data_IF_778432612312
#
_entry.id   IF_778432612312
#
_cell.length_a   1.000
_cell.length_b   1.000
_cell.length_c   1.000
_cell.angle_alpha   90.00
_cell.angle_beta   90.00
_cell.angle_gamma   90.00
#
_symmetry.space_group_name_H-M   'P 1'
#
loop_
_entity.id
_entity.type
_entity.pdbx_description
1 polymer ?
#
# COMPACT_ATOMS: atom_id res chain seq x y z
N UNK A 1 22.16 3.82 -8.68
CA UNK A 1 22.56 4.68 -9.65
C UNK A 1 23.78 5.14 -10.05
N UNK A 2 24.31 6.08 -11.14
CA UNK A 2 25.85 5.49 -11.55
C UNK A 2 25.85 7.43 -11.99
N UNK A 3 26.27 7.81 -11.04
CA UNK A 3 26.29 9.24 -10.99
C UNK A 3 28.00 9.00 -12.47
N UNK A 4 27.77 8.83 -13.25
CA UNK A 4 28.83 9.35 -14.88
C UNK A 4 29.77 8.13 -14.69
N UNK A 5 30.60 7.48 -13.81
CA UNK A 5 31.75 5.98 -14.18
C UNK A 5 30.71 5.25 -13.53
N UNK A 6 29.74 4.75 -12.58
CA UNK A 6 29.37 3.75 -12.02
C UNK A 6 28.85 2.21 -13.07
N UNK A 7 29.56 1.13 -11.79
CA UNK A 7 28.95 0.00 -12.80
C UNK A 7 27.30 -0.10 -12.85
N UNK A 8 26.41 -0.99 -13.52
CA UNK A 8 25.29 -1.32 -13.45
C UNK A 8 25.60 -2.60 -13.45
N UNK A 9 25.30 -3.23 -11.54
CA UNK A 9 25.03 -4.67 -11.91
C UNK A 9 23.55 -5.03 -11.42
N UNK A 10 23.38 -5.27 -12.47
CA UNK A 10 21.55 -5.88 -12.78
C UNK A 10 21.60 -7.24 -11.81
N UNK A 11 21.01 -7.56 -10.77
CA UNK A 11 20.52 -8.98 -10.21
C UNK A 11 20.15 -9.62 -11.18
N UNK A 12 19.18 -9.63 -12.06
CA UNK A 12 17.69 -9.95 -12.51
C UNK A 12 18.68 -11.32 -13.04
N UNK A 13 19.93 -11.94 -13.71
CA UNK A 13 20.58 -12.86 -14.36
C UNK A 13 20.88 -13.40 -13.14
N UNK A 14 20.90 -13.42 -12.11
CA UNK A 14 20.98 -14.46 -11.09
C UNK A 14 20.48 -15.55 -10.35
N UNK A 15 20.84 -16.38 -11.19
CA UNK A 15 20.36 -17.69 -11.26
C UNK A 15 20.07 -18.51 -9.28
N UNK A 16 19.12 -19.29 -9.49
CA UNK A 16 18.83 -19.76 -8.59
C UNK A 16 17.67 -19.95 -7.72
N UNK A 17 16.40 -18.77 -8.54
CA UNK A 17 14.93 -18.46 -8.37
C UNK A 17 15.13 -18.76 -6.43
N UNK A 18 13.57 -19.60 -6.64
CA UNK A 18 13.42 -19.91 -4.48
C UNK A 18 13.85 -21.27 -4.55
N UNK A 19 14.80 -21.10 -3.45
CA UNK A 19 15.85 -22.03 -3.30
C UNK A 19 14.90 -23.14 -1.99
N UNK A 20 14.49 -22.76 -1.16
CA UNK A 20 13.73 -23.88 0.28
C UNK A 20 12.59 -22.85 0.41
N UNK A 21 11.05 -23.43 0.61
CA UNK A 21 9.96 -22.96 1.63
C UNK A 21 9.96 -23.96 2.32
N UNK A 22 9.75 -23.49 3.37
CA UNK A 22 9.54 -23.84 4.61
C UNK A 22 8.50 -24.22 5.51
N UNK A 23 7.48 -24.67 4.53
CA UNK A 23 6.04 -24.93 5.37
C UNK A 23 5.59 -24.80 6.75
N UNK A 24 6.28 -25.50 7.89
CA UNK A 24 6.06 -25.51 8.82
C UNK A 24 6.92 -24.19 9.67
N UNK A 25 7.52 -23.93 9.09
CA UNK A 25 8.56 -22.93 9.88
C UNK A 25 8.07 -21.43 8.91
N UNK A 26 7.02 -21.56 8.10
CA UNK A 26 7.02 -20.12 7.59
C UNK A 26 7.32 -19.61 6.89
N UNK A 27 8.63 -20.25 6.26
CA UNK A 27 9.45 -19.10 5.59
C UNK A 27 10.02 -19.13 4.09
N UNK A 28 10.27 -18.55 3.47
CA UNK A 28 11.38 -18.58 1.91
C UNK A 28 12.03 -18.25 2.10
N UNK A 29 13.49 -18.90 1.23
CA UNK A 29 14.84 -18.64 0.76
C UNK A 29 14.74 -17.94 -0.89
N UNK A 30 14.86 -16.92 -0.81
CA UNK A 30 14.96 -16.69 -2.46
C UNK A 30 16.18 -16.02 -3.01
N UNK A 31 16.60 -16.06 -4.27
CA UNK A 31 17.60 -15.35 -4.84
C UNK A 31 17.12 -13.64 -5.36
N UNK A 32 17.61 -12.99 -5.61
CA UNK A 32 17.72 -11.90 -5.78
C UNK A 32 16.73 -11.41 -7.64
N UNK A 33 16.92 -11.94 -7.83
CA UNK A 33 15.99 -12.29 -9.32
C UNK A 33 14.58 -12.60 -9.47
N UNK A 34 14.35 -13.38 -7.89
CA UNK A 34 12.74 -13.70 -7.62
C UNK A 34 11.80 -12.38 -7.66
N UNK A 35 10.24 -12.21 -8.18
CA UNK A 35 10.10 -11.51 -8.22
C UNK A 35 8.77 -11.88 -7.28
N UNK A 36 8.06 -10.71 -6.42
CA UNK A 36 7.04 -10.59 -5.49
C UNK A 36 6.08 -11.80 -6.07
N UNK A 37 5.44 -11.47 -7.44
CA UNK A 37 4.79 -12.26 -8.27
C UNK A 37 4.63 -13.47 -8.28
N UNK A 38 6.32 -13.96 -9.19
CA UNK A 38 6.91 -15.20 -8.53
C UNK A 38 6.75 -16.38 -7.69
N UNK A 39 7.08 -15.09 -6.21
CA UNK A 39 6.79 -16.16 -5.37
C UNK A 39 5.61 -16.82 -5.12
N UNK A 40 5.11 -15.51 -4.94
CA UNK A 40 3.43 -15.81 -4.66
C UNK A 40 2.46 -16.83 -5.44
N UNK A 41 3.12 -17.15 -6.82
CA UNK A 41 2.60 -18.09 -8.04
C UNK A 41 3.27 -19.14 -7.45
N UNK A 42 4.54 -19.16 -7.01
CA UNK A 42 5.12 -20.79 -6.49
C UNK A 42 4.03 -21.23 -5.53
N UNK A 43 4.21 -20.75 -4.21
CA UNK A 43 3.85 -21.28 -2.94
C UNK A 43 2.32 -21.06 -3.27
N UNK A 44 0.94 -20.88 -4.06
CA UNK A 44 -0.52 -20.37 -3.86
C UNK A 44 -0.46 -21.83 -3.51
N UNK A 45 -0.32 -22.66 -3.56
CA UNK A 45 -0.77 -24.46 -3.14
C UNK A 45 -0.70 -25.05 -2.00
N UNK A 46 0.43 -23.52 -0.89
CA UNK A 46 1.02 -24.18 0.48
C UNK A 46 -0.21 -23.95 1.20
N UNK A 47 -1.02 -23.24 1.17
CA UNK A 47 -1.91 -22.26 1.45
C UNK A 47 -1.16 -20.92 2.67
N UNK A 48 0.25 -20.65 1.91
CA UNK A 48 0.87 -19.62 2.69
C UNK A 48 0.73 -18.19 1.56
N UNK A 49 1.18 -17.26 2.16
CA UNK A 49 1.74 -16.38 0.75
C UNK A 49 2.90 -15.33 1.70
N UNK A 50 3.12 -14.24 0.58
CA UNK A 50 3.82 -13.72 1.09
C UNK A 50 3.15 -11.91 1.07
N UNK A 51 2.74 -11.30 2.45
CA UNK A 51 1.82 -10.12 2.49
C UNK A 51 2.40 -8.78 1.99
N UNK A 52 3.41 -8.62 1.73
CA UNK A 52 4.36 -7.31 0.90
C UNK A 52 3.73 -6.86 -0.38
N UNK A 53 2.56 -5.79 -0.18
CA UNK A 53 2.48 -5.46 -1.80
C UNK A 53 2.72 -4.26 -1.85
N UNK A 54 3.88 -3.74 -2.30
CA UNK A 54 4.43 -2.45 -3.03
C UNK A 54 3.57 -1.94 -3.91
N UNK A 55 2.52 -2.41 -4.44
CA UNK A 55 2.09 -1.62 -5.67
C UNK A 55 2.46 -1.79 -7.01
N UNK A 56 3.41 -2.52 -7.30
CA UNK A 56 4.54 -3.21 -8.83
C UNK A 56 4.84 -4.69 -8.10
N UNK A 57 5.39 -5.14 -9.23
CA UNK A 57 6.13 -6.47 -9.42
C UNK A 57 7.54 -6.12 -8.97
N UNK A 58 8.01 -6.14 -7.56
CA UNK A 58 9.35 -6.23 -7.28
C UNK A 58 10.13 -7.05 -6.78
N UNK A 59 11.37 -7.20 -7.64
CA UNK A 59 12.06 -8.38 -6.54
C UNK A 59 12.42 -7.95 -5.31
N UNK A 60 12.24 -9.40 -4.79
CA UNK A 60 11.83 -9.42 -3.14
C UNK A 60 12.94 -8.82 -2.70
N UNK A 61 14.48 -9.55 -2.97
CA UNK A 61 15.79 -8.35 -2.47
C UNK A 61 15.69 -6.53 -2.36
N UNK A 62 15.47 -6.44 -3.83
CA UNK A 62 15.11 -5.06 -3.78
C UNK A 62 14.06 -4.64 -2.91
N UNK A 63 13.11 -4.77 -2.93
CA UNK A 63 11.79 -4.83 -1.40
C UNK A 63 12.98 -4.57 -0.27
N UNK A 64 13.65 -5.68 0.03
CA UNK A 64 14.32 -5.21 1.10
C UNK A 64 15.38 -4.58 1.54
N UNK A 65 16.25 -4.05 0.20
CA UNK A 65 17.39 -3.03 -0.20
C UNK A 65 16.48 -1.93 0.53
N UNK A 66 15.13 -1.49 -0.44
CA UNK A 66 14.03 -0.37 -0.16
C UNK A 66 13.66 -0.48 1.17
N UNK A 67 13.68 -1.34 1.82
CA UNK A 67 12.58 -1.73 3.23
C UNK A 67 10.98 -1.27 3.04
N UNK A 68 10.39 -1.58 1.61
CA UNK A 68 9.01 -1.53 1.01
C UNK A 68 8.15 -2.20 1.99
N UNK A 69 6.95 -1.29 2.54
CA UNK A 69 6.47 -1.72 3.56
C UNK A 69 4.90 -2.39 2.83
N UNK A 70 5.14 -2.07 1.70
CA UNK A 70 3.56 -2.38 1.24
C UNK A 70 1.62 -2.14 1.35
N UNK A 71 0.96 -2.25 1.00
CA UNK A 71 0.00 -2.04 1.38
C UNK A 71 -0.85 -2.98 2.39
N UNK A 72 -0.30 -3.88 2.49
CA UNK A 72 -0.75 -4.78 4.12
C UNK A 72 0.05 -4.24 4.53
N UNK A 73 0.92 -3.76 5.16
CA UNK A 73 1.92 -3.71 6.29
C UNK A 73 1.02 -3.14 7.77
N UNK A 74 -0.36 -3.13 7.65
CA UNK A 74 -0.90 -2.60 8.58
C UNK A 74 -1.40 -3.79 9.69
N UNK A 75 -1.67 -4.95 9.21
CA UNK A 75 -1.40 -6.36 9.52
C UNK A 75 -0.45 -7.32 9.66
N UNK A 76 0.47 -7.33 8.64
CA UNK A 76 2.00 -8.20 8.63
C UNK A 76 3.09 -7.38 9.34
N UNK A 77 3.44 -7.19 10.42
CA UNK A 77 4.43 -6.61 11.26
C UNK A 77 5.64 -8.08 11.52
N UNK A 78 6.68 -7.51 11.54
CA UNK A 78 8.09 -8.30 11.71
C UNK A 78 8.18 -8.43 12.87
N UNK A 79 8.65 -9.85 13.90
CA UNK A 79 9.02 -9.80 15.46
C UNK A 79 10.45 -9.61 15.12
N UNK A 80 10.50 -9.22 16.96
CA UNK A 80 11.26 -9.18 17.10
C UNK A 80 12.69 -10.01 17.54
N UNK A 81 14.07 -9.57 17.28
CA UNK A 81 15.39 -10.40 16.85
C UNK A 81 15.94 -9.79 18.66
N UNK A 82 16.60 -11.04 19.29
CA UNK A 82 17.42 -10.57 20.69
C UNK A 82 18.68 -11.03 20.95
N UNK A 83 19.27 -11.62 19.69
CA UNK A 83 20.75 -11.87 20.17
C UNK A 83 21.62 -10.72 19.32
N UNK A 84 22.25 -9.78 19.91
CA UNK A 84 23.38 -9.35 20.01
C UNK A 84 23.10 -7.82 18.99
N UNK A 85 23.77 -7.68 17.99
CA UNK A 85 23.32 -6.32 17.02
C UNK A 85 22.82 -7.54 15.91
N UNK A 86 21.88 -6.71 15.06
CA UNK A 86 20.79 -6.96 13.96
C UNK A 86 21.42 -6.65 12.83
N UNK A 87 22.44 -7.36 12.42
CA UNK A 87 23.27 -6.91 11.30
C UNK A 87 22.29 -6.65 9.81
N UNK A 88 21.25 -7.81 10.46
CA UNK A 88 19.97 -7.58 9.21
C UNK A 88 19.55 -6.34 8.65
N UNK A 89 19.29 -5.38 10.11
CA UNK A 89 18.64 -3.98 10.05
C UNK A 89 19.70 -3.25 9.16
N UNK A 90 21.04 -3.28 9.44
CA UNK A 90 21.95 -2.39 8.55
C UNK A 90 21.39 -2.45 6.61
N UNK A 91 21.14 -3.70 6.51
CA UNK A 91 20.79 -3.64 5.14
C UNK A 91 19.41 -3.66 4.54
N UNK A 92 18.86 -3.63 5.10
CA UNK A 92 17.21 -3.62 5.29
C UNK A 92 16.85 -2.06 5.05
N UNK A 93 16.69 -1.46 3.95
CA UNK A 93 16.88 0.10 3.40
C UNK A 93 17.57 0.60 2.94
N UNK A 94 19.10 0.14 2.88
CA UNK A 94 20.40 0.50 2.49
C UNK A 94 20.48 0.93 1.22
N UNK A 95 19.34 0.77 0.68
CA UNK A 95 19.15 1.04 -1.25
C UNK A 95 21.02 0.42 -1.78
N UNK A 96 21.40 -0.23 -1.15
CA UNK A 96 22.43 -1.17 -1.63
C UNK A 96 23.40 0.05 -1.56
N UNK A 97 23.27 0.83 -0.92
CA UNK A 97 25.15 1.59 -0.14
C UNK A 97 25.85 0.81 0.62
N UNK A 98 25.59 0.40 1.79
CA UNK A 98 25.86 -0.80 2.79
C UNK A 98 26.40 -2.06 1.92
N UNK A 99 26.08 -3.07 0.45
CA UNK A 99 26.65 -3.80 -0.46
C UNK A 99 25.33 -4.62 -1.10
N UNK A 100 25.42 -5.60 -1.52
CA UNK A 100 24.29 -5.98 -2.67
C UNK A 100 23.83 -7.35 -1.96
N UNK A 101 22.50 -7.77 -1.71
CA UNK A 101 21.87 -8.41 -0.66
C UNK A 101 21.62 -9.42 -2.05
N UNK A 102 22.12 -11.20 -1.72
CA UNK A 102 22.20 -12.14 -2.77
C UNK A 102 21.59 -13.33 -2.56
N UNK A 103 20.65 -13.51 -1.14
CA UNK A 103 19.44 -13.93 -0.65
C UNK A 103 18.47 -13.34 0.49
N UNK A 104 18.00 -13.49 0.11
CA UNK A 104 16.89 -13.17 1.81
C UNK A 104 16.00 -14.31 1.98
N UNK A 105 16.06 -14.16 3.58
CA UNK A 105 15.38 -15.73 4.17
C UNK A 105 13.86 -14.14 4.67
N UNK A 106 12.48 -15.29 3.34
CA UNK A 106 11.30 -14.39 4.06
C UNK A 106 10.49 -14.78 4.64
N UNK A 107 9.60 -14.30 5.70
CA UNK A 107 8.32 -15.19 6.69
C UNK A 107 7.60 -14.78 5.60
N UNK A 108 6.91 -16.15 5.75
CA UNK A 108 5.15 -16.65 4.50
C UNK A 108 4.37 -16.48 5.70
N UNK A 109 3.17 -16.15 5.66
CA UNK A 109 2.21 -15.80 6.24
C UNK A 109 0.93 -16.97 6.04
N UNK A 110 -0.44 -17.29 6.79
CA UNK A 110 -1.08 -18.23 6.72
C UNK A 110 -2.09 -17.13 5.43
N UNK A 111 -2.30 -18.30 3.92
CA UNK A 111 -3.26 -17.45 3.28
C UNK A 111 -5.13 -16.83 4.08
N UNK A 112 -5.62 -15.99 3.97
CA UNK A 112 -6.59 -15.85 4.55
C UNK A 112 -7.80 -16.69 3.31
N UNK A 113 -8.66 -17.39 4.53
CA UNK A 113 -9.69 -17.83 3.46
C UNK A 113 -10.72 -17.23 2.82
N UNK A 114 -10.98 -16.22 3.92
CA UNK A 114 -12.28 -15.05 3.72
C UNK A 114 -11.75 -13.86 3.71
N UNK A 115 -11.82 -13.18 2.57
CA UNK A 115 -11.80 -11.82 2.54
C UNK A 115 -13.10 -10.80 2.16
N UNK A 116 -12.95 -9.52 2.28
CA UNK A 116 -14.02 -8.17 1.78
C UNK A 116 -13.34 -6.98 1.62
N UNK A 117 -13.70 -6.63 0.93
CA UNK A 117 -13.32 -4.70 0.37
C UNK A 117 -14.50 -4.05 0.87
N UNK A 118 -14.39 -2.94 1.05
CA UNK A 118 -15.32 -1.85 1.83
C UNK A 118 -15.28 -0.57 1.29
N UNK A 119 -16.40 0.22 0.46
CA UNK A 119 -15.88 1.39 0.51
C UNK A 119 -16.32 2.68 1.55
N UNK A 120 -16.33 3.51 2.10
CA UNK A 120 -16.80 4.50 2.79
C UNK A 120 -16.59 6.28 2.33
N UNK A 121 -17.84 6.58 1.83
CA UNK A 121 -17.62 8.12 1.22
C UNK A 121 -17.46 9.06 2.43
N UNK A 122 -16.69 10.11 2.39
CA UNK A 122 -17.25 11.06 3.66
C UNK A 122 -16.89 12.74 3.48
N UNK A 123 -17.81 13.63 3.67
CA UNK A 123 -18.17 14.87 3.56
C UNK A 123 -16.45 15.73 3.32
N UNK A 124 -15.87 15.37 4.34
CA UNK A 124 -14.60 15.55 4.39
C UNK A 124 -13.32 14.65 5.05
N UNK A 125 -12.14 15.43 4.49
CA UNK A 125 -11.14 14.62 4.70
C UNK A 125 -10.94 14.27 6.06
N UNK A 126 -11.20 15.01 7.19
CA UNK A 126 -10.78 15.01 8.85
C UNK A 126 -11.77 14.19 9.04
N UNK A 127 -13.23 13.70 8.93
CA UNK A 127 -14.28 12.73 8.83
C UNK A 127 -13.34 11.22 8.81
N UNK A 128 -13.28 11.10 7.22
CA UNK A 128 -12.37 10.02 6.64
C UNK A 128 -11.08 9.92 7.58
N UNK A 129 -10.24 10.30 8.02
CA UNK A 129 -8.62 10.72 9.27
C UNK A 129 -9.47 10.32 10.26
N UNK A 130 -10.49 10.62 10.74
CA UNK A 130 -10.79 10.47 12.26
C UNK A 130 -11.18 8.57 12.46
N UNK A 131 -12.17 8.63 11.40
CA UNK A 131 -12.69 7.36 11.13
C UNK A 131 -11.05 5.71 11.06
N UNK A 132 -9.97 5.82 10.46
CA UNK A 132 -8.85 5.47 10.21
C UNK A 132 -8.23 5.54 11.78
N UNK A 133 -8.49 6.74 12.80
CA UNK A 133 -7.77 6.70 14.18
C UNK A 133 -8.57 5.96 15.31
N UNK A 134 -9.71 5.86 15.13
CA UNK A 134 -10.86 5.08 15.84
C UNK A 134 -10.71 3.83 15.43
N UNK A 135 -10.41 3.54 13.98
CA UNK A 135 -10.26 1.40 13.58
C UNK A 135 -8.77 1.14 14.40
N UNK A 136 -8.12 1.75 14.41
CA UNK A 136 -6.53 1.80 14.55
C UNK A 136 -6.56 1.25 16.08
N UNK A 137 -7.25 2.58 16.67
CA UNK A 137 -7.18 2.42 18.51
C UNK A 137 -7.64 1.51 18.98
N UNK A 138 -9.15 0.70 18.40
CA UNK A 138 -10.28 -0.45 18.73
C UNK A 138 -8.94 -1.73 18.42
N UNK A 139 -7.66 -1.32 17.92
CA UNK A 139 -7.50 -2.58 17.17
C UNK A 139 -7.68 -3.97 16.76
N UNK A 140 -8.51 -3.27 15.89
CA UNK A 140 -9.38 -3.85 14.56
C UNK A 140 -8.63 -4.79 13.20
N UNK A 141 -8.55 -5.81 13.14
CA UNK A 141 -7.07 -6.54 12.46
C UNK A 141 -7.07 -5.98 11.16
N UNK A 142 -7.43 -4.62 10.33
CA UNK A 142 -7.56 -4.73 9.20
C UNK A 142 -6.45 -4.71 8.04
N UNK A 143 -6.53 -5.41 7.02
CA UNK A 143 -5.75 -5.88 6.14
C UNK A 143 -4.82 -4.42 5.20
N UNK A 144 -5.93 -3.84 4.78
CA UNK A 144 -5.98 -2.53 3.99
C UNK A 144 -6.37 -1.30 4.64
N UNK A 145 -5.59 -0.06 4.33
CA UNK A 145 -6.52 1.23 4.54
C UNK A 145 -5.81 1.92 3.28
N UNK A 146 -6.84 2.53 2.54
CA UNK A 146 -6.51 3.16 1.49
C UNK A 146 -7.43 4.55 1.65
N UNK A 147 -7.03 5.75 1.15
CA UNK A 147 -7.42 6.56 1.04
C UNK A 147 -7.30 7.31 -0.05
N UNK A 148 -8.29 7.94 -0.71
CA UNK A 148 -8.82 8.82 -2.04
C UNK A 148 -9.48 10.25 -1.81
N UNK A 149 -8.62 11.28 -1.74
CA UNK A 149 -8.99 12.63 -2.04
C UNK A 149 -10.10 12.54 -2.67
N UNK A 150 -11.63 13.13 -3.23
CA UNK A 150 -12.28 13.73 -4.24
C UNK A 150 -11.82 13.91 -5.89
N UNK A 151 -10.44 14.40 -6.06
CA UNK A 151 -9.73 14.77 -6.58
C UNK A 151 -8.88 13.19 -7.10
N UNK A 152 -8.44 12.68 -6.90
CA UNK A 152 -8.16 11.24 -6.57
C UNK A 152 -9.11 9.71 -7.16
N UNK A 153 -10.46 10.27 -6.76
CA UNK A 153 -11.79 9.41 -7.22
C UNK A 153 -11.98 9.81 -8.32
N UNK A 154 -12.33 11.09 -8.93
CA UNK A 154 -12.53 11.66 -10.01
C UNK A 154 -11.58 11.64 -10.91
N UNK A 155 -10.77 11.54 -10.85
CA UNK A 155 -9.35 10.80 -12.08
C UNK A 155 -9.63 9.44 -12.07
N UNK A 156 -9.86 8.32 -11.18
CA UNK A 156 -9.98 7.17 -10.95
C UNK A 156 -11.31 6.51 -11.57
N UNK A 157 -12.42 7.18 -11.35
CA UNK A 157 -13.62 6.81 -11.97
C UNK A 157 -13.69 7.42 -13.54
N UNK A 158 -12.89 8.60 -14.25
CA UNK A 158 -12.29 8.84 -15.59
C UNK A 158 -11.80 7.51 -16.50
N UNK A 159 -10.28 7.15 -15.53
CA UNK A 159 -9.52 6.46 -15.91
C UNK A 159 -9.28 5.03 -16.65
N UNK A 160 -10.31 4.41 -14.97
CA UNK A 160 -10.50 3.07 -13.98
C UNK A 160 -12.18 2.57 -14.44
N UNK A 161 -13.30 3.60 -15.09
CA UNK A 161 -14.86 3.47 -15.68
C UNK A 161 -14.91 3.26 -14.26
N UNK A 162 -14.83 3.77 -13.55
CA UNK A 162 -15.44 3.53 -12.05
C UNK A 162 -16.50 4.65 -11.98
N UNK A 163 -17.87 4.21 -10.80
CA UNK A 163 -18.76 5.34 -10.31
C UNK A 163 -18.69 5.72 -8.99
N UNK A 164 -18.14 6.12 -8.54
CA UNK A 164 -17.64 6.06 -6.79
C UNK A 164 -18.10 7.79 -6.86
N UNK A 165 -18.74 8.14 -5.71
CA UNK A 165 -18.67 9.58 -5.43
C UNK A 165 -17.77 10.14 -5.43
N UNK A 166 -17.67 11.29 -5.70
CA UNK A 166 -16.32 11.77 -6.08
C UNK A 166 -16.25 12.94 -4.58
N UNK A 167 -16.09 12.06 -3.25
CA UNK A 167 -15.75 12.16 -2.34
C UNK A 167 -14.32 11.62 -1.13
N UNK A 168 -13.75 12.58 -0.64
CA UNK A 168 -13.40 12.03 0.02
C UNK A 168 -13.42 10.24 0.39
N UNK A 169 -13.38 8.96 0.37
CA UNK A 169 -13.21 7.70 0.22
C UNK A 169 -12.26 7.10 0.76
N UNK A 170 -12.61 6.05 1.46
CA UNK A 170 -11.78 4.93 2.39
C UNK A 170 -12.41 3.74 1.42
N UNK A 171 -10.71 2.96 1.02
CA UNK A 171 -11.22 1.35 0.81
C UNK A 171 -10.15 0.69 1.50
N UNK A 172 -11.42 -0.21 2.34
CA UNK A 172 -10.61 -0.90 3.33
C UNK A 172 -10.90 -2.35 3.22
N UNK A 173 -9.64 -3.27 3.09
CA UNK A 173 -9.42 -4.96 3.01
C UNK A 173 -9.49 -5.54 4.17
N UNK A 174 -10.62 -6.23 4.70
CA UNK A 174 -10.31 -7.12 5.78
C UNK A 174 -10.49 -8.40 5.45
N UNK A 175 -9.03 -9.27 6.22
CA UNK A 175 -8.37 -10.72 6.34
C UNK A 175 -8.99 -11.71 7.25
N UNK A 176 -9.49 -12.87 7.21
CA UNK A 176 -10.29 -13.57 7.98
C UNK A 176 -9.81 -15.35 7.58
N UNK A 177 -10.38 -15.77 8.16
CA UNK A 177 -10.61 -17.11 8.08
C UNK A 177 -12.08 -17.56 7.75
N UNK A 178 -13.27 -16.82 8.16
CA UNK A 178 -13.85 -17.28 7.91
C UNK A 178 -14.98 -15.85 7.48
N UNK A 179 -16.06 -16.13 6.73
CA UNK A 179 -17.23 -14.93 6.17
C UNK A 179 -17.57 -13.95 7.42
N UNK A 180 -17.43 -14.46 8.64
CA UNK A 180 -18.07 -14.32 9.76
C UNK A 180 -17.49 -13.42 10.58
N UNK A 181 -16.00 -13.38 10.50
CA UNK A 181 -14.98 -12.67 11.39
C UNK A 181 -14.54 -11.64 10.52
N UNK A 182 -14.49 -11.62 9.32
CA UNK A 182 -14.83 -10.93 8.27
C UNK A 182 -15.70 -10.09 8.23
N UNK A 183 -17.04 -10.14 8.06
CA UNK A 183 -18.31 -9.43 8.47
C UNK A 183 -17.85 -8.83 9.67
N UNK A 184 -17.56 -9.13 10.91
CA UNK A 184 -17.97 -8.96 12.24
C UNK A 184 -16.56 -7.62 12.10
N UNK A 185 -15.69 -7.79 11.46
CA UNK A 185 -14.55 -6.62 11.67
C UNK A 185 -14.84 -5.61 10.49
N UNK A 186 -15.45 -6.06 9.54
CA UNK A 186 -16.14 -4.65 8.53
C UNK A 186 -17.42 -4.09 9.24
N UNK A 187 -18.87 -4.72 9.95
CA UNK A 187 -19.61 -4.16 11.21
C UNK A 187 -19.12 -3.24 11.62
N UNK A 188 -17.78 -3.25 13.03
CA UNK A 188 -17.10 -2.54 13.79
C UNK A 188 -16.60 -1.17 12.79
N UNK A 189 -15.78 -1.68 11.97
CA UNK A 189 -15.34 -0.31 10.88
C UNK A 189 -16.45 0.25 10.61
N UNK A 190 -17.97 0.00 9.97
CA UNK A 190 -18.35 0.58 9.31
C UNK A 190 -19.41 1.26 10.36
N UNK A 191 -19.32 0.89 11.85
CA UNK A 191 -20.30 1.83 13.09
C UNK A 191 -19.57 3.05 12.98
N UNK A 192 -18.04 2.31 12.97
CA UNK A 192 -16.97 3.80 13.50
C UNK A 192 -17.04 4.66 12.38
N UNK A 193 -16.76 4.25 11.09
CA UNK A 193 -16.85 5.31 10.00
C UNK A 193 -18.81 6.31 9.91
N UNK A 194 -19.88 5.24 10.13
CA UNK A 194 -21.34 6.25 10.27
C UNK A 194 -21.19 6.81 11.22
N UNK A 195 -20.45 6.96 12.70
CA UNK A 195 -19.82 7.57 13.87
C UNK A 195 -19.22 9.08 13.28
N UNK A 196 -18.51 9.09 12.39
CA UNK A 196 -17.85 9.67 11.81
C UNK A 196 -18.46 10.39 10.66
N UNK A 197 -20.16 10.08 10.11
CA UNK A 197 -20.87 10.77 9.20
C UNK A 197 -20.18 10.37 7.54
N UNK A 198 -19.37 8.97 7.69
CA UNK A 198 -19.73 8.14 6.66
C UNK A 198 -20.77 7.86 5.65
N UNK A 199 -20.64 7.25 4.26
CA UNK A 199 -22.10 7.19 4.07
C UNK A 199 -22.40 5.68 3.83
N UNK A 200 -23.24 4.91 4.29
CA UNK A 200 -23.34 3.39 3.88
C UNK A 200 -22.11 2.90 3.19
N UNK A 201 -21.69 1.48 3.92
CA UNK A 201 -20.39 1.28 3.77
C UNK A 201 -21.27 0.13 2.24
N UNK A 202 -20.31 0.28 0.89
CA UNK A 202 -21.02 -0.56 0.02
C UNK A 202 -19.48 -1.69 0.10
N UNK A 203 -20.15 -2.80 0.57
CA UNK A 203 -19.53 -4.14 1.27
C UNK A 203 -19.24 -5.20 -0.15
N UNK A 204 -17.95 -5.57 -0.53
CA UNK A 204 -18.21 -6.88 -1.11
C UNK A 204 -17.28 -8.08 -1.05
N UNK A 205 -17.81 -9.36 -1.05
CA UNK A 205 -17.00 -10.13 -1.10
C UNK A 205 -16.51 -10.87 -2.40
N UNK A 206 -17.29 -10.55 -3.47
CA UNK A 206 -17.04 -10.51 -4.62
C UNK A 206 -15.63 -9.90 -5.50
N UNK A 207 -14.37 -11.40 -5.41
CA UNK A 207 -13.03 -11.76 -6.02
C UNK A 207 -12.82 -10.38 -7.38
N UNK A 208 -14.31 -9.98 -8.14
CA UNK A 208 -13.96 -9.63 -9.59
C UNK A 208 -14.64 -7.71 -9.14
N UNK A 209 -14.92 -7.76 -8.01
CA UNK A 209 -15.08 -6.56 -7.22
C UNK A 209 -13.75 -6.27 -6.47
N UNK A 210 -13.22 -6.40 -5.59
CA UNK A 210 -12.16 -6.67 -5.24
C UNK A 210 -10.79 -5.99 -6.64
N UNK A 211 -11.04 -6.85 -6.71
CA UNK A 211 -9.84 -6.44 -8.39
C UNK A 211 -9.92 -5.77 -9.06
N UNK A 212 -11.30 -5.35 -9.37
CA UNK A 212 -11.78 -4.00 -9.82
C UNK A 212 -10.88 -2.85 -8.94
N UNK A 213 -11.42 -2.67 -7.81
CA UNK A 213 -11.11 -1.69 -7.17
C UNK A 213 -9.29 -1.74 -6.57
N UNK A 214 -9.19 -2.38 -6.44
CA UNK A 214 -7.70 -2.75 -5.89
C UNK A 214 -6.38 -2.44 -7.99
N UNK A 215 -6.76 -2.62 -9.14
CA UNK A 215 -6.37 -2.27 -10.30
C UNK A 215 -6.46 -0.99 -10.02
N UNK A 216 -7.86 -0.20 -10.41
CA UNK A 216 -7.89 1.06 -9.86
C UNK A 216 -6.87 2.16 -8.80
N UNK A 217 -6.80 1.36 -7.50
CA UNK A 217 -6.02 1.86 -6.65
C UNK A 217 -4.23 1.85 -7.72
N UNK A 218 -4.03 0.56 -8.10
CA UNK A 218 -2.48 0.49 -8.71
C UNK A 218 -2.15 1.52 -9.35
N UNK A 219 -3.49 2.08 -10.53
CA UNK A 219 -3.32 2.87 -11.75
C UNK A 219 -3.41 4.15 -11.14
N UNK A 220 -3.73 4.93 -10.05
CA UNK A 220 -4.11 5.76 -9.29
C UNK A 220 -2.92 7.33 -9.76
N UNK A 221 -2.21 6.27 -9.97
CA UNK A 221 -0.65 7.23 -10.33
C UNK A 221 -1.13 8.04 -11.76
N UNK A 222 -1.18 6.94 -12.86
CA UNK A 222 -1.66 7.04 -14.15
C UNK A 222 -3.03 7.59 -14.74
N UNK A 223 -4.04 7.53 -13.60
CA UNK A 223 -4.98 8.00 -13.36
C UNK A 223 -4.91 9.60 -13.10
N UNK A 224 -4.52 9.99 -12.13
CA UNK A 224 -3.92 11.31 -12.09
C UNK A 224 -3.23 12.16 -13.17
N UNK A 225 -2.33 11.56 -13.63
CA UNK A 225 -1.43 11.94 -15.03
C UNK A 225 -2.23 12.28 -16.42
N UNK A 226 -3.18 10.76 -16.38
CA UNK A 226 -4.31 11.32 -17.32
C UNK A 226 -5.21 12.34 -17.08
N UNK A 227 -5.70 13.16 -15.77
CA UNK A 227 -6.47 14.16 -15.81
C UNK A 227 -5.91 15.40 -16.66
N UNK A 228 -4.06 15.42 -17.37
CA UNK A 228 -4.30 16.57 -18.14
C UNK A 228 -4.34 16.24 -19.71
N UNK A 229 -5.35 16.60 -20.42
CA UNK A 229 -5.74 16.77 -21.89
C UNK A 229 -5.07 17.99 -22.64
N UNK A 230 -4.41 17.86 -23.77
CA UNK A 230 -3.71 18.42 -24.65
C UNK A 230 -2.61 17.95 -25.31
N UNK A 231 -2.01 18.74 -26.34
CA UNK A 231 -0.39 18.10 -27.35
C UNK A 231 0.70 18.45 -26.25
N UNK A 232 0.53 19.33 -25.64
CA UNK A 232 2.05 19.18 -24.77
C UNK A 232 2.49 18.25 -23.70
N UNK A 233 1.56 17.15 -23.72
CA UNK A 233 2.17 15.61 -23.20
C UNK A 233 2.97 15.16 -22.85
N UNK A 234 3.88 15.46 -24.08
CA UNK A 234 5.12 14.37 -24.20
C UNK A 234 5.96 15.13 -23.35
N UNK A 235 5.90 16.63 -22.47
CA UNK A 235 6.94 17.34 -21.69
C UNK A 235 6.32 17.40 -20.10
N UNK A 236 5.63 16.56 -20.01
CA UNK A 236 4.85 17.19 -18.88
C UNK A 236 5.24 15.74 -17.92
N UNK A 237 5.92 16.09 -16.48
CA UNK A 237 6.18 15.05 -15.23
C UNK A 237 5.19 15.08 -14.43
N UNK A 238 4.56 13.64 -13.82
CA UNK A 238 4.35 13.89 -12.49
C UNK A 238 5.33 13.98 -11.58
N UNK A 239 5.11 14.40 -10.31
CA UNK A 239 5.92 14.74 -9.59
C UNK A 239 5.60 13.57 -8.16
N UNK A 240 5.51 12.95 -7.49
CA UNK A 240 5.28 12.05 -6.49
C UNK A 240 6.26 12.42 -5.91
N UNK A 241 5.56 12.30 -4.10
CA UNK A 241 6.26 12.74 -3.12
C UNK A 241 5.14 11.82 -2.24
N UNK A 242 6.77 11.05 -1.39
CA UNK A 242 5.84 10.30 -0.10
C UNK A 242 6.24 11.25 1.10
N UNK A 243 5.19 11.60 2.49
CA UNK A 243 5.59 12.53 3.58
C UNK A 243 4.96 11.48 4.79
N UNK A 244 5.84 11.29 5.81
CA UNK A 244 5.22 10.77 6.78
C UNK A 244 5.19 11.82 8.21
N UNK A 245 3.49 11.47 8.24
CA UNK A 245 3.19 12.85 9.44
C UNK A 245 2.68 11.79 10.63
N UNK A 246 2.29 12.53 11.66
CA UNK A 246 1.79 12.07 13.16
C UNK A 246 0.21 12.16 12.57
N UNK A 247 -0.48 11.30 12.85
CA UNK A 247 -1.53 10.48 12.95
C UNK A 247 -2.90 11.48 12.98
N UNK A 248 -2.31 11.99 14.33
CA UNK A 248 -3.17 13.56 14.68
C UNK A 248 -2.92 14.86 14.03
N UNK A 249 -2.43 14.89 12.90
CA UNK A 249 -1.67 15.82 11.90
C UNK A 249 -2.01 15.87 10.36
N UNK A 250 -2.48 14.33 10.60
CA UNK A 250 -2.69 13.93 9.22
C UNK A 250 -3.68 15.10 8.37
N UNK A 251 -4.89 15.46 8.66
CA UNK A 251 -6.18 15.63 8.17
C UNK A 251 -5.78 17.35 8.20
N UNK A 252 -4.74 17.90 9.10
CA UNK A 252 -4.98 19.34 8.93
C UNK A 252 -3.73 19.38 7.75
N UNK A 253 -2.43 18.64 7.25
CA UNK A 253 -1.72 18.50 6.48
C UNK A 253 -2.60 18.35 5.62
N UNK A 254 -3.24 17.33 5.01
CA UNK A 254 -3.80 17.35 3.48
C UNK A 254 -4.70 18.27 3.68
N UNK A 255 -5.41 18.88 3.92
CA UNK A 255 -6.38 20.10 3.88
C UNK A 255 -5.33 21.33 4.00
N UNK A 256 -4.26 21.39 4.44
CA UNK A 256 -3.37 22.21 3.83
C UNK A 256 -2.97 22.60 2.93
N UNK A 257 -2.22 21.32 2.68
CA UNK A 257 -1.81 20.73 1.50
C UNK A 257 -2.50 21.09 0.12
N UNK A 258 -3.67 20.63 0.05
CA UNK A 258 -5.00 20.82 -1.11
C UNK A 258 -4.91 22.70 -1.17
N UNK A 259 -5.28 22.97 0.23
CA UNK A 259 -5.53 24.76 -0.11
C UNK A 259 -4.10 25.33 -0.62
N UNK A 260 -2.91 24.97 -0.75
CA UNK A 260 -1.79 25.68 -1.14
C UNK A 260 -2.00 25.07 -3.03
N UNK A 261 -2.04 24.06 -3.14
CA UNK A 261 -2.27 23.31 -4.65
C UNK A 261 -3.67 24.27 -5.04
N UNK A 262 -4.77 24.77 -4.53
CA UNK A 262 -5.39 25.31 -5.15
C UNK A 262 -5.18 26.81 -5.33
N UNK A 263 -4.27 27.44 -4.49
CA UNK A 263 -3.60 28.31 -4.27
C UNK A 263 -2.96 29.03 -5.40
N UNK A 264 -2.07 28.04 -5.95
CA UNK A 264 -1.28 27.93 -7.19
C UNK A 264 -1.52 27.66 -8.48
N UNK A 265 -2.63 26.69 -8.33
CA UNK A 265 -3.20 26.68 -9.72
C UNK A 265 -2.47 25.66 -9.99
N UNK A 266 -1.68 24.43 -9.25
CA UNK A 266 -1.58 23.36 -9.47
C UNK A 266 -2.36 21.77 -9.09
N UNK A 267 -2.39 21.23 -10.25
CA UNK A 267 -3.40 19.97 -10.31
C UNK A 267 -2.67 18.80 -8.89
N UNK A 268 -3.10 18.73 -7.98
CA UNK A 268 -2.56 17.58 -7.16
C UNK A 268 -3.82 16.32 -7.02
N UNK A 269 -3.07 14.99 -6.81
CA UNK A 269 -4.38 14.24 -5.83
C UNK A 269 -3.45 13.67 -4.36
N UNK A 270 -4.94 13.43 -3.71
CA UNK A 270 -3.82 12.57 -2.40
C UNK A 270 -4.23 10.86 -2.83
N UNK A 271 -3.59 10.14 -2.52
CA UNK A 271 -4.17 8.82 -2.41
C UNK A 271 -2.86 8.60 -1.29
N UNK A 272 -3.14 7.22 -0.71
CA UNK A 272 -2.70 6.21 -0.23
C UNK A 272 -2.89 6.81 1.63
N UNK A 273 -3.43 5.79 2.43
CA UNK A 273 -3.08 5.80 4.29
C UNK A 273 -2.29 4.51 4.36
N UNK A 274 -0.80 4.33 3.98
CA UNK A 274 -0.27 3.58 4.69
C UNK A 274 0.46 3.69 6.08
N UNK A 275 0.20 2.70 7.10
CA UNK A 275 1.34 2.33 8.20
C UNK A 275 2.29 1.64 7.70
N UNK A 276 3.70 2.46 8.35
CA UNK A 276 5.06 1.69 8.01
C UNK A 276 5.08 0.10 9.08
N UNK A 277 6.12 -0.68 7.85
CA UNK A 277 6.28 -1.97 9.60
C UNK A 277 7.48 -1.31 10.24
N UNK A 278 8.58 -0.40 10.29
CA UNK A 278 9.08 -0.26 10.75
C UNK A 278 8.98 1.26 11.60
N UNK A 279 7.60 2.29 11.32
CA UNK A 279 7.65 3.54 11.98
C UNK A 279 6.12 3.23 12.66
N UNK A 280 6.33 3.09 14.34
CA UNK A 280 5.03 3.12 14.96
C UNK A 280 4.23 4.13 15.14
N UNK A 281 2.95 3.94 14.57
CA UNK A 281 1.99 4.61 14.17
C UNK A 281 2.35 6.82 13.73
N UNK A 282 2.95 5.84 12.58
CA UNK A 282 2.88 7.10 11.06
C UNK A 282 2.34 6.70 10.10
N UNK A 283 1.70 7.57 9.47
CA UNK A 283 0.70 7.45 7.62
C UNK A 283 1.58 7.94 7.12
N UNK A 284 2.08 7.06 6.07
CA UNK A 284 2.63 7.73 4.67
C UNK A 284 1.25 8.28 3.61
N UNK A 285 1.49 9.47 3.22
CA UNK A 285 0.51 9.99 2.48
C UNK A 285 1.39 10.37 0.94
N UNK A 286 1.16 9.89 0.30
CA UNK A 286 1.42 9.81 -1.49
C UNK A 286 0.50 10.83 -2.00
N UNK A 287 1.74 12.31 -2.00
CA UNK A 287 0.69 13.08 -3.16
C UNK A 287 1.67 13.30 -4.55
N UNK A 288 0.44 13.38 -4.93
CA UNK A 288 0.41 12.79 -6.82
C UNK A 288 0.70 15.16 -7.09
N UNK A 289 1.78 15.69 -7.43
CA UNK A 289 1.65 17.06 -8.21
C UNK A 289 2.06 16.70 -9.88
N UNK A 290 0.59 17.11 -10.60
CA UNK A 290 0.61 17.29 -11.94
C UNK A 290 0.94 18.85 -12.29
N UNK A 291 2.40 19.23 -12.95
CA UNK A 291 2.95 20.05 -12.97
C UNK A 291 2.09 20.21 -14.49
#
# INVERSE_FOLDING_TARGET
MSLKDGVCLSTAAIEGGICEVNEADFDVSVRPSVTRKQLNTHIRNTGLFFPVDPGADASLCGMVATSASGTNAVRYVLRKSAAGYNLTDLFIGSEGTLGIITKAILKLHPRPQAQSVALCHFPTVAEAVNSVVETLQMGVPIARIEFLDHVQVAACNKYSHLTLAEQPTLALEFHGQTDAEVGQQAQVVGDICAQNNGSAFEWSTELEEMEKLWTARHNAYYAALAMRTGAVVRYWRGFTTDVCVPITKLAETIVATRKDLDETGLKGTFSHLRNSIYCNFKLFLDLFIIL
#
